data_IF_545083487633
#
_entry.id   IF_545083487633
#
_cell.length_a   1.000
_cell.length_b   1.000
_cell.length_c   1.000
_cell.angle_alpha   90.00
_cell.angle_beta   90.00
_cell.angle_gamma   90.00
#
_symmetry.space_group_name_H-M   'P 1'
#
loop_
_entity.id
_entity.type
_entity.pdbx_description
1 polymer ?
#
# COMPACT_ATOMS: atom_id res chain seq x y z
N UNK A 1 -2.98 6.92 -15.64
CA UNK A 1 -4.14 7.03 -16.77
C UNK A 1 -4.62 8.20 -16.34
N UNK A 2 -5.42 8.43 -17.43
CA UNK A 2 -6.43 10.34 -17.66
C UNK A 2 -6.74 10.41 -16.20
N UNK A 3 -7.15 9.73 -15.32
CA UNK A 3 -8.02 9.80 -14.30
C UNK A 3 -6.84 9.81 -13.06
N UNK A 4 -5.33 9.24 -13.20
CA UNK A 4 -4.53 9.35 -12.16
C UNK A 4 -3.15 9.90 -13.16
N UNK A 5 -3.62 11.32 -13.20
CA UNK A 5 -1.89 11.59 -14.02
C UNK A 5 -0.74 11.76 -12.65
N UNK A 6 -0.96 11.46 -11.87
CA UNK A 6 0.02 11.48 -10.65
C UNK A 6 0.51 9.87 -10.27
N UNK A 7 -0.10 9.11 -10.98
CA UNK A 7 0.15 7.74 -10.84
C UNK A 7 1.73 7.47 -11.46
N UNK A 8 2.36 6.48 -10.63
CA UNK A 8 4.17 6.34 -10.94
C UNK A 8 3.80 5.81 -12.62
N UNK A 9 4.93 5.83 -13.30
CA UNK A 9 5.33 5.70 -14.73
C UNK A 9 5.40 4.19 -14.40
N UNK A 10 5.53 3.48 -15.69
CA UNK A 10 5.78 1.86 -15.55
C UNK A 10 6.96 1.67 -15.27
N UNK A 11 7.61 2.02 -16.05
CA UNK A 11 9.34 1.82 -15.81
C UNK A 11 9.72 2.01 -14.24
N UNK A 12 9.06 2.24 -13.23
CA UNK A 12 9.31 2.22 -12.02
C UNK A 12 8.75 0.32 -11.39
N UNK A 13 7.36 0.61 -12.28
CA UNK A 13 7.39 -1.39 -11.87
C UNK A 13 8.49 -2.69 -12.93
N UNK A 14 8.55 -1.57 -13.76
CA UNK A 14 9.70 -2.67 -13.98
C UNK A 14 11.12 -2.89 -13.75
N UNK A 15 11.24 -1.60 -12.83
CA UNK A 15 12.37 -1.51 -12.15
C UNK A 15 12.35 -2.68 -10.76
N UNK A 16 10.71 -2.25 -10.24
CA UNK A 16 10.35 -3.97 -9.27
C UNK A 16 10.83 -5.09 -9.79
N UNK A 17 9.95 -5.18 -10.46
CA UNK A 17 10.17 -6.47 -11.69
C UNK A 17 11.83 -7.28 -12.00
N UNK A 18 12.05 -6.25 -11.83
CA UNK A 18 13.30 -6.34 -12.64
C UNK A 18 14.49 -6.56 -11.01
N UNK A 19 14.45 -6.23 -9.72
CA UNK A 19 15.03 -6.33 -8.61
C UNK A 19 14.35 -7.50 -7.98
N UNK A 20 13.33 -8.00 -8.45
CA UNK A 20 13.09 -9.32 -7.76
C UNK A 20 13.26 -10.42 -8.15
N UNK A 21 13.60 -10.51 -9.73
CA UNK A 21 13.96 -11.43 -10.66
C UNK A 21 15.59 -11.51 -10.58
N UNK A 22 16.28 -10.10 -10.22
CA UNK A 22 17.56 -10.51 -9.89
C UNK A 22 18.39 -10.93 -8.40
N UNK A 23 17.17 -10.67 -7.10
CA UNK A 23 17.13 -11.15 -5.80
C UNK A 23 15.95 -10.93 -4.72
N UNK A 24 14.76 -11.92 -5.50
CA UNK A 24 13.69 -11.78 -4.40
C UNK A 24 14.29 -11.53 -3.00
N UNK A 25 14.99 -11.99 -2.28
CA UNK A 25 15.38 -12.15 -1.06
C UNK A 25 15.82 -10.73 -0.28
N UNK A 26 16.65 -10.40 -1.29
CA UNK A 26 17.03 -8.67 -0.73
C UNK A 26 16.28 -7.63 -1.18
N UNK A 27 15.06 -7.90 -2.42
CA UNK A 27 14.73 -7.43 -2.89
C UNK A 27 13.54 -6.49 -1.45
N UNK A 28 12.85 -7.89 -1.38
CA UNK A 28 11.61 -7.80 0.33
C UNK A 28 12.29 -7.65 0.90
N UNK A 29 13.68 -8.14 1.74
CA UNK A 29 14.21 -7.11 3.01
C UNK A 29 14.14 -5.80 2.41
N UNK A 30 14.75 -5.39 1.58
CA UNK A 30 14.66 -3.63 1.20
C UNK A 30 14.09 -2.75 1.48
N UNK A 31 12.57 -3.27 1.00
CA UNK A 31 11.62 -3.32 0.73
C UNK A 31 10.67 -2.96 1.80
N UNK A 32 10.86 -4.00 3.19
CA UNK A 32 10.66 -4.00 4.68
C UNK A 32 10.40 -1.98 4.82
N UNK A 33 11.68 -1.52 4.74
CA UNK A 33 12.49 -0.36 5.17
C UNK A 33 11.56 0.82 4.77
N UNK A 34 10.75 1.02 4.12
CA UNK A 34 10.16 2.15 2.96
C UNK A 34 8.93 2.02 3.44
N UNK A 35 8.22 0.51 3.81
CA UNK A 35 7.17 -0.44 3.45
C UNK A 35 6.62 0.29 5.51
N UNK A 36 7.18 -0.18 5.95
CA UNK A 36 6.69 0.16 7.97
C UNK A 36 7.85 1.55 7.84
N UNK A 37 8.29 2.80 7.25
CA UNK A 37 8.66 3.99 7.84
C UNK A 37 10.01 3.30 8.62
N UNK A 38 10.90 2.57 8.90
CA UNK A 38 11.83 2.21 9.67
C UNK A 38 13.21 2.96 9.14
N UNK A 39 13.39 3.36 8.20
CA UNK A 39 13.88 4.82 7.83
C UNK A 39 13.47 6.41 8.01
N UNK A 40 13.02 6.44 9.09
CA UNK A 40 12.25 7.50 9.57
C UNK A 40 12.63 7.80 10.93
N UNK A 41 13.32 9.15 11.72
CA UNK A 41 13.62 9.45 12.41
C UNK A 41 12.40 8.83 13.85
N UNK A 42 13.16 8.26 14.82
CA UNK A 42 12.37 7.65 15.84
C UNK A 42 11.43 6.28 15.53
N UNK A 43 11.70 5.68 14.97
CA UNK A 43 10.82 4.89 14.01
C UNK A 43 11.32 3.27 15.35
N UNK A 44 10.17 2.82 15.71
CA UNK A 44 10.44 1.71 16.74
C UNK A 44 9.58 0.50 16.02
N UNK A 45 9.82 0.68 14.50
CA UNK A 45 9.30 -0.55 14.23
C UNK A 45 10.59 -1.66 14.31
N UNK A 46 10.25 -2.68 14.91
CA UNK A 46 11.22 -3.88 15.31
C UNK A 46 11.84 -4.94 13.89
N UNK A 47 12.65 -5.69 14.33
CA UNK A 47 13.13 -6.42 12.89
C UNK A 47 12.58 -7.88 12.63
N UNK A 48 12.09 -7.91 13.88
CA UNK A 48 10.78 -9.63 13.83
C UNK A 48 9.87 -8.55 12.52
N UNK A 49 9.17 -7.59 12.68
CA UNK A 49 7.86 -7.66 12.58
C UNK A 49 8.65 -7.27 10.58
N UNK A 50 10.02 -6.52 10.36
CA UNK A 50 10.28 -7.08 9.15
C UNK A 50 10.52 -8.14 8.52
N UNK A 51 11.00 -8.90 9.52
CA UNK A 51 11.75 -10.52 9.35
C UNK A 51 10.14 -11.32 8.57
N UNK A 52 9.16 -10.84 9.33
CA UNK A 52 7.87 -11.37 9.39
C UNK A 52 7.58 -11.12 7.84
N UNK A 53 7.52 -9.79 7.60
CA UNK A 53 6.92 -9.35 6.41
C UNK A 53 8.22 -10.10 5.32
N UNK A 54 9.65 -10.25 4.94
CA UNK A 54 10.50 -11.04 4.22
C UNK A 54 10.10 -12.21 4.10
N UNK A 55 9.43 -12.82 5.04
CA UNK A 55 9.47 -14.34 5.17
C UNK A 55 8.35 -14.84 4.15
N UNK A 56 6.82 -13.99 4.56
CA UNK A 56 5.95 -13.98 3.91
C UNK A 56 5.66 -13.94 2.30
N UNK A 57 6.76 -12.47 1.48
CA UNK A 57 7.01 -12.48 0.52
C UNK A 57 8.32 -13.49 0.02
N UNK A 58 8.75 -14.49 1.26
CA UNK A 58 9.44 -15.16 0.45
C UNK A 58 8.35 -16.77 0.09
N UNK A 59 7.44 -16.88 0.65
CA UNK A 59 6.56 -18.09 0.73
C UNK A 59 5.63 -17.78 -0.44
N UNK A 60 5.86 -16.69 -0.84
CA UNK A 60 4.85 -16.47 -2.23
C UNK A 60 5.57 -17.45 -3.98
N UNK A 61 4.47 -17.75 -4.09
CA UNK A 61 5.29 -18.71 -5.53
C UNK A 61 6.34 -17.47 -6.54
N UNK A 62 6.74 -17.36 -7.06
CA UNK A 62 7.74 -16.48 -8.08
C UNK A 62 6.98 -15.76 -9.36
N UNK A 63 6.58 -17.09 -9.89
CA UNK A 63 5.54 -16.49 -10.99
C UNK A 63 4.60 -15.47 -10.78
N UNK A 64 4.07 -16.39 -9.30
CA UNK A 64 2.32 -15.22 -9.16
C UNK A 64 2.71 -14.07 -8.56
N UNK A 65 4.54 -13.50 -7.47
CA UNK A 65 4.83 -12.55 -7.57
C UNK A 65 4.56 -11.25 -8.68
N UNK A 66 5.04 -11.87 -10.23
CA UNK A 66 5.89 -11.02 -10.94
C UNK A 66 4.45 -10.68 -11.49
N UNK A 67 3.54 -11.81 -11.83
CA UNK A 67 2.19 -12.13 -12.52
C UNK A 67 1.49 -11.09 -11.59
N UNK A 68 1.20 -10.36 -10.34
CA UNK A 68 0.68 -10.02 -9.57
C UNK A 68 1.15 -7.95 -9.51
N UNK A 69 2.41 -8.31 -9.89
CA UNK A 69 2.94 -6.56 -9.91
C UNK A 69 2.07 -6.53 -11.68
N UNK A 70 2.21 -7.00 -12.59
CA UNK A 70 1.84 -6.97 -13.41
C UNK A 70 0.19 -6.06 -13.20
N UNK A 71 -0.33 -7.05 -12.54
CA UNK A 71 -2.02 -6.89 -12.51
C UNK A 71 -2.25 -5.30 -11.86
N UNK A 72 -1.47 -4.94 -10.73
CA UNK A 72 -1.52 -3.83 -9.98
C UNK A 72 -1.10 -2.65 -10.22
N UNK A 73 0.10 -2.79 -11.68
CA UNK A 73 0.52 -1.67 -12.62
C UNK A 73 0.00 -0.93 -13.65
N UNK A 74 -0.55 -2.34 -14.34
CA UNK A 74 -0.96 -2.08 -15.53
C UNK A 74 -3.00 -2.31 -16.01
N UNK A 75 -3.50 -2.41 -14.61
CA UNK A 75 -4.67 -2.33 -14.76
C UNK A 75 -5.56 -1.32 -14.33
N UNK A 76 -6.16 -0.85 -15.36
CA UNK A 76 -6.81 0.46 -14.71
C UNK A 76 -8.72 0.42 -14.09
N UNK A 77 -8.56 0.35 -12.22
CA UNK A 77 -9.96 0.62 -11.64
C UNK A 77 -10.87 1.20 -11.51
N UNK A 78 -10.64 2.56 -12.70
CA UNK A 78 -11.21 3.69 -12.16
C UNK A 78 -12.92 3.53 -12.55
N UNK A 79 -13.12 2.10 -13.59
CA UNK A 79 -14.55 2.20 -13.60
C UNK A 79 -14.85 1.12 -12.88
N UNK A 80 -14.22 0.57 -11.83
CA UNK A 80 -14.70 -0.26 -10.96
C UNK A 80 -14.86 0.30 -9.65
N UNK A 81 -14.31 1.84 -9.41
CA UNK A 81 -14.15 2.64 -8.36
C UNK A 81 -15.39 3.29 -8.26
N UNK A 82 -15.89 3.35 -9.47
CA UNK A 82 -17.44 4.55 -9.72
C UNK A 82 -18.47 3.40 -9.57
N UNK A 83 -18.55 1.78 -9.71
CA UNK A 83 -19.75 1.36 -9.38
C UNK A 83 -19.97 0.69 -7.59
N UNK A 84 -18.69 1.37 -6.83
CA UNK A 84 -18.95 1.22 -5.63
C UNK A 84 -20.18 2.01 -4.91
N UNK A 85 -20.90 1.12 -4.43
CA UNK A 85 -22.49 1.17 -4.16
C UNK A 85 -23.15 1.48 -2.26
N UNK A 86 -21.59 0.16 -1.80
CA UNK A 86 -21.75 0.39 -0.40
C UNK A 86 -20.72 1.30 0.23
N UNK A 87 -21.35 1.22 1.46
CA UNK A 87 -20.86 2.16 2.54
C UNK A 87 -18.89 1.31 2.55
N UNK A 88 -18.30 2.78 2.04
CA UNK A 88 -16.75 2.65 1.76
C UNK A 88 -15.74 3.41 2.61
N UNK A 89 -15.01 2.91 3.83
CA UNK A 89 -13.79 3.63 4.42
C UNK A 89 -12.71 3.64 4.11
N UNK A 90 -12.04 4.55 3.23
CA UNK A 90 -10.58 4.61 2.72
C UNK A 90 -9.68 5.12 4.09
N UNK A 91 -8.41 4.17 4.43
CA UNK A 91 -7.95 4.36 5.07
C UNK A 91 -6.27 4.85 4.68
N UNK A 92 -5.60 5.87 4.83
CA UNK A 92 -4.04 5.97 4.86
C UNK A 92 -2.76 6.72 5.59
N UNK A 93 -2.03 6.23 5.43
CA UNK A 93 -0.89 7.49 5.99
C UNK A 93 0.05 8.24 5.14
N UNK A 94 -0.50 9.40 5.30
CA UNK A 94 0.26 10.90 4.82
C UNK A 94 1.45 10.38 5.04
N UNK A 95 2.49 9.54 5.16
CA UNK A 95 4.29 9.52 5.15
C UNK A 95 4.21 7.94 4.65
N UNK A 96 3.05 7.43 3.39
CA UNK A 96 3.29 6.59 2.72
C UNK A 96 4.53 6.50 2.04
N UNK A 97 5.52 5.79 1.97
CA UNK A 97 6.29 5.77 0.50
C UNK A 97 6.11 4.99 -0.25
N UNK A 98 5.09 4.15 -0.22
CA UNK A 98 5.05 2.82 -1.77
C UNK A 98 3.74 3.24 -2.10
N UNK A 99 3.07 3.58 -1.35
CA UNK A 99 1.73 4.52 -2.53
C UNK A 99 1.61 5.41 -1.97
N UNK A 100 1.94 6.50 -2.60
CA UNK A 100 2.01 8.17 -2.41
C UNK A 100 0.43 8.52 -1.90
N UNK A 101 0.11 9.12 -1.08
CA UNK A 101 -1.71 9.45 -0.66
C UNK A 101 -2.43 10.03 -1.59
N UNK A 102 -1.73 11.53 -2.25
CA UNK A 102 -2.09 12.18 -3.31
C UNK A 102 -1.89 11.55 -4.85
N UNK A 103 -1.77 10.20 -4.75
CA UNK A 103 -1.64 9.52 -6.44
C UNK A 103 -2.61 8.33 -6.05
N UNK A 104 -3.35 7.80 -5.06
CA UNK A 104 -4.09 7.03 -4.56
C UNK A 104 -5.07 7.22 -3.57
N UNK A 105 -5.59 7.30 -2.54
CA UNK A 105 -6.17 7.60 -1.72
C UNK A 105 -7.01 8.62 -1.42
N UNK A 106 -6.23 9.63 -2.14
CA UNK A 106 -7.28 11.14 -2.54
C UNK A 106 -7.86 11.26 -3.42
N UNK A 107 -7.80 10.39 -4.24
CA UNK A 107 -7.83 10.52 -5.69
C UNK A 107 -9.31 9.14 -5.66
N UNK A 108 -9.02 8.21 -5.21
CA UNK A 108 -10.45 7.17 -4.94
C UNK A 108 -11.03 7.54 -4.23
N UNK A 109 -11.17 8.44 -3.19
CA UNK A 109 -12.06 9.37 -2.37
C UNK A 109 -13.33 9.92 -3.10
N UNK A 110 -12.45 10.72 -4.20
CA UNK A 110 -13.55 11.45 -5.19
C UNK A 110 -14.12 10.68 -6.30
N UNK A 111 -13.74 9.21 -6.45
CA UNK A 111 -14.45 8.83 -7.33
C UNK A 111 -15.43 7.70 -6.44
N UNK A 112 -15.02 7.12 -5.50
CA UNK A 112 -15.56 6.36 -4.55
C UNK A 112 -17.12 7.22 -4.02
N UNK A 113 -18.56 7.40 -4.37
CA UNK A 113 -19.01 8.13 -4.09
C UNK A 113 -19.73 7.76 -2.69
N UNK A 114 -19.70 9.03 -1.52
CA UNK A 114 -20.33 8.72 -0.09
C UNK A 114 -18.87 7.78 0.79
N UNK A 115 -17.77 8.25 0.26
CA UNK A 115 -16.58 7.16 0.69
C UNK A 115 -16.36 8.03 1.57
N UNK A 116 -15.63 7.96 2.95
CA UNK A 116 -15.30 8.58 4.08
C UNK A 116 -13.67 7.80 3.82
N UNK A 117 -12.77 8.95 3.67
CA UNK A 117 -11.45 9.09 3.84
C UNK A 117 -10.73 9.62 5.28
N UNK A 118 -10.47 8.97 5.78
CA UNK A 118 -9.11 8.64 6.83
C UNK A 118 -8.06 8.71 6.62
N UNK A 119 -7.12 10.00 7.16
CA UNK A 119 -5.37 10.22 7.20
C UNK A 119 -4.97 10.23 8.50
N UNK A 120 -4.06 9.02 8.15
CA UNK A 120 -3.19 9.14 9.39
C UNK A 120 -1.98 10.27 9.33
N UNK A 121 -1.69 11.09 9.75
CA UNK A 121 -0.67 11.61 9.81
C UNK A 121 0.94 11.32 10.32
N UNK A 122 1.88 10.89 10.09
CA UNK A 122 3.02 10.40 9.69
C UNK A 122 3.22 9.33 9.61
N UNK A 123 1.95 8.44 9.39
CA UNK A 123 1.92 7.35 9.52
C UNK A 123 2.63 6.45 7.92
N UNK A 124 3.08 4.89 7.98
CA UNK A 124 3.71 4.33 6.89
C UNK A 124 2.79 3.84 6.08
N UNK A 125 2.96 2.98 4.88
CA UNK A 125 2.47 2.20 4.26
C UNK A 125 1.43 0.80 4.87
N UNK A 126 2.60 0.30 6.14
CA UNK A 126 2.58 -0.40 6.75
C UNK A 126 2.07 -0.34 8.08
N UNK A 127 0.47 0.49 8.14
CA UNK A 127 -0.17 1.28 9.40
C UNK A 127 -0.77 0.20 10.06
N UNK A 128 -1.10 -0.61 9.02
CA UNK A 128 -2.32 -1.80 10.09
C UNK A 128 -1.71 -2.54 11.09
N UNK A 129 -0.24 -2.47 10.71
CA UNK A 129 0.70 -3.48 12.19
C UNK A 129 1.85 -2.45 12.33
N UNK A 130 1.77 -1.27 12.12
CA UNK A 130 3.01 -0.16 13.39
C UNK A 130 2.01 0.36 14.28
N UNK A 131 0.65 0.62 13.46
CA UNK A 131 -0.58 2.05 14.26
C UNK A 131 -1.35 0.69 14.36
N UNK A 132 -1.66 -0.28 14.86
CA UNK A 132 -2.63 -1.57 14.76
C UNK A 132 -4.28 -1.12 15.72
N UNK A 133 -3.73 -0.34 16.91
CA UNK A 133 -4.84 -0.46 17.41
C UNK A 133 -5.59 1.17 17.56
N UNK A 134 -4.65 2.15 17.26
CA UNK A 134 -5.53 3.36 16.25
C UNK A 134 -6.44 2.42 15.11
N UNK A 135 -6.08 2.10 14.12
CA UNK A 135 -6.18 1.46 12.89
C UNK A 135 -7.58 0.89 13.22
N UNK A 136 -7.29 -0.22 14.25
CA UNK A 136 -8.53 -0.92 14.66
C UNK A 136 -9.56 -0.62 15.37
N UNK A 137 -9.50 0.22 15.67
CA UNK A 137 -10.23 1.06 16.49
C UNK A 137 -11.33 1.97 15.25
N UNK A 138 -10.77 2.26 14.23
CA UNK A 138 -11.56 2.92 13.97
C UNK A 138 -11.99 2.49 12.66
N UNK A 139 -11.68 1.36 12.57
CA UNK A 139 -12.33 0.22 11.62
C UNK A 139 -13.33 -0.49 12.09
N UNK A 140 -13.26 -0.82 13.66
CA UNK A 140 -14.46 -1.73 14.20
C UNK A 140 -15.27 -0.41 14.19
N UNK A 141 -15.19 1.07 14.36
CA UNK A 141 -16.12 2.04 14.65
C UNK A 141 -16.97 2.17 13.44
N UNK A 142 -16.35 2.46 12.64
CA UNK A 142 -17.01 1.90 11.18
C UNK A 142 -17.62 1.19 10.78
N UNK A 143 -17.33 -0.16 11.21
CA UNK A 143 -18.07 -1.64 10.82
C UNK A 143 -19.58 -1.47 11.51
N UNK A 144 -19.85 -0.74 13.46
CA UNK A 144 -20.55 -0.74 14.17
C UNK A 144 -21.25 0.07 13.72
N UNK A 145 -21.35 1.19 12.31
CA UNK A 145 -21.91 2.45 12.31
C UNK A 145 -22.75 2.04 11.29
#
# INVERSE_FOLDING_TARGET
TAANPAGLPIDVFDQIRAGVIADRSQFFKDLTVPFYGANRPNSKVSQGLRDSFWLQGMQAGFKAVIDCIKAFSETDFTEDLRKFDVPTLIMHGDDDQIVPIGASAMLSSKIVKGSTLKVYPGLPHGLCSTNKDQINADLLAFLKA
#
